data_IF_142863723138
#
_entry.id   IF_142863723138
#
_cell.length_a   1.000
_cell.length_b   1.000
_cell.length_c   1.000
_cell.angle_alpha   90.00
_cell.angle_beta   90.00
_cell.angle_gamma   90.00
#
_symmetry.space_group_name_H-M   'P 1'
#
loop_
_entity.id
_entity.type
_entity.pdbx_description
1 polymer ?
#
# COMPACT_ATOMS: atom_id res chain seq x y z
N UNK A 1 15.54 0.17 17.18
CA UNK A 1 15.95 -0.73 16.25
C UNK A 1 16.07 -0.23 14.80
N UNK A 2 16.77 -0.19 13.95
CA UNK A 2 16.66 0.20 12.54
C UNK A 2 16.14 -1.28 11.94
N UNK A 3 14.42 -1.12 11.91
CA UNK A 3 14.28 -2.67 11.88
C UNK A 3 14.25 -2.95 10.00
N UNK A 4 14.57 -2.44 9.32
CA UNK A 4 14.72 -2.44 7.76
C UNK A 4 16.22 -2.71 7.65
N UNK A 5 16.98 -2.60 8.37
CA UNK A 5 18.63 -3.28 8.05
C UNK A 5 18.31 -4.40 8.56
N UNK A 6 17.63 -4.88 9.20
CA UNK A 6 17.28 -6.30 9.69
C UNK A 6 16.99 -7.16 9.05
N UNK A 7 15.93 -6.90 8.16
CA UNK A 7 14.65 -7.55 7.52
C UNK A 7 15.04 -7.10 5.78
N UNK A 8 15.70 -6.70 5.41
CA UNK A 8 16.36 -6.50 4.01
C UNK A 8 17.18 -7.50 4.03
N UNK A 9 18.35 -7.51 4.51
CA UNK A 9 19.37 -8.91 4.58
C UNK A 9 18.77 -10.07 5.23
N UNK A 10 17.51 -10.31 5.69
CA UNK A 10 16.81 -11.63 5.61
C UNK A 10 16.14 -12.12 4.66
N UNK A 11 15.76 -10.93 4.38
CA UNK A 11 14.77 -11.61 3.02
C UNK A 11 15.75 -11.74 1.59
N UNK A 12 16.76 -10.94 1.43
CA UNK A 12 17.64 -11.35 0.48
C UNK A 12 18.24 -12.90 0.76
N UNK A 13 18.90 -13.05 1.82
CA UNK A 13 19.68 -14.20 1.95
C UNK A 13 18.83 -15.27 1.87
N UNK A 14 17.24 -15.43 2.65
CA UNK A 14 16.41 -16.63 2.63
C UNK A 14 16.07 -16.59 0.98
N UNK A 15 15.86 -15.25 0.22
CA UNK A 15 15.95 -15.38 -1.10
C UNK A 15 16.64 -15.90 -2.33
N UNK A 16 17.86 -15.96 -1.84
CA UNK A 16 19.28 -16.45 -2.30
C UNK A 16 19.22 -18.64 -2.49
N UNK A 17 19.17 -18.53 -0.89
CA UNK A 17 18.76 -20.25 -0.58
C UNK A 17 17.15 -20.48 -1.14
N UNK A 18 16.50 -19.46 -1.75
CA UNK A 18 15.33 -20.53 -2.24
C UNK A 18 15.63 -20.47 -3.79
N UNK A 19 16.83 -19.83 -4.33
CA UNK A 19 16.33 -19.53 -5.56
C UNK A 19 17.46 -21.00 -6.16
N UNK A 20 18.16 -21.42 -5.46
CA UNK A 20 18.87 -22.57 -5.78
C UNK A 20 17.64 -24.11 -6.32
N UNK A 21 16.69 -23.78 -5.96
CA UNK A 21 15.81 -24.24 -6.64
C UNK A 21 14.18 -23.56 -6.44
N UNK A 22 14.13 -23.04 -7.52
CA UNK A 22 13.29 -22.08 -7.88
C UNK A 22 11.92 -23.04 -8.63
N UNK A 23 10.98 -23.06 -7.44
CA UNK A 23 9.97 -24.36 -8.09
C UNK A 23 8.57 -23.39 -7.26
N UNK A 24 7.25 -23.99 -7.90
CA UNK A 24 5.98 -23.47 -7.26
C UNK A 24 6.21 -23.28 -5.73
N UNK A 25 6.53 -24.58 -5.35
CA UNK A 25 6.76 -24.62 -3.90
C UNK A 25 7.37 -24.11 -2.88
N UNK A 26 8.54 -23.77 -3.46
CA UNK A 26 9.75 -23.16 -3.03
C UNK A 26 9.27 -21.70 -2.96
N UNK A 27 8.81 -21.18 -3.60
CA UNK A 27 8.19 -19.74 -4.33
C UNK A 27 6.80 -19.27 -3.25
N UNK A 28 6.13 -20.29 -2.88
CA UNK A 28 5.16 -20.38 -1.98
C UNK A 28 5.60 -20.16 -0.10
N UNK A 29 6.50 -21.03 0.23
CA UNK A 29 7.25 -21.03 0.93
C UNK A 29 7.89 -19.76 1.52
N UNK A 30 8.64 -19.62 0.67
CA UNK A 30 9.50 -18.17 0.75
C UNK A 30 8.17 -16.74 0.81
N UNK A 31 7.58 -16.98 0.57
CA UNK A 31 6.81 -15.83 0.45
C UNK A 31 5.82 -16.05 1.79
N UNK A 32 5.33 -17.17 2.04
CA UNK A 32 4.88 -17.74 3.65
C UNK A 32 5.98 -16.76 4.49
N UNK A 33 6.83 -17.56 4.70
CA UNK A 33 8.19 -16.95 5.73
C UNK A 33 8.11 -15.48 5.78
N UNK A 34 8.58 -14.96 4.76
CA UNK A 34 8.54 -13.78 4.81
C UNK A 34 7.75 -12.45 4.85
N UNK A 35 6.11 -12.95 4.52
CA UNK A 35 4.98 -12.70 5.05
C UNK A 35 4.92 -12.61 6.28
N UNK A 36 4.91 -13.47 7.19
CA UNK A 36 5.30 -14.18 8.45
C UNK A 36 5.90 -13.65 9.25
N UNK A 37 6.91 -13.34 8.82
CA UNK A 37 8.27 -12.21 9.20
C UNK A 37 7.68 -10.59 9.75
N UNK A 38 7.29 -10.29 8.42
CA UNK A 38 6.84 -9.16 8.31
C UNK A 38 5.35 -8.63 8.69
N UNK A 39 4.74 -9.55 8.77
CA UNK A 39 3.63 -9.69 10.02
C UNK A 39 3.69 -9.54 11.60
N UNK A 40 4.65 -10.40 11.67
CA UNK A 40 5.15 -9.96 13.45
C UNK A 40 5.80 -8.83 13.54
N UNK A 41 6.33 -8.63 12.34
CA UNK A 41 6.95 -7.01 13.39
C UNK A 41 5.81 -6.02 13.19
N UNK A 42 5.21 -6.34 11.78
CA UNK A 42 4.08 -5.07 12.17
C UNK A 42 2.86 -4.93 13.14
N UNK A 43 3.14 -6.32 14.10
CA UNK A 43 1.89 -7.04 14.58
C UNK A 43 2.44 -6.68 16.45
N UNK A 44 3.93 -6.96 16.76
CA UNK A 44 4.81 -6.57 17.61
C UNK A 44 5.23 -5.03 17.83
N UNK A 45 4.30 -3.92 17.17
CA UNK A 45 4.83 -2.74 17.38
C UNK A 45 4.47 -2.42 18.75
N UNK A 46 5.68 -1.23 19.56
CA UNK A 46 4.91 -0.82 20.63
C UNK A 46 4.04 0.45 20.03
N UNK A 47 2.65 0.90 20.19
CA UNK A 47 1.90 1.58 20.42
C UNK A 47 2.49 3.02 21.02
N UNK A 48 2.95 3.05 22.26
CA UNK A 48 3.27 4.42 23.19
C UNK A 48 4.63 4.54 22.60
N UNK A 49 5.35 4.16 21.92
CA UNK A 49 7.25 4.82 21.60
C UNK A 49 6.99 4.84 20.02
N UNK A 50 6.14 4.66 19.76
CA UNK A 50 6.02 4.86 17.79
C UNK A 50 5.55 6.11 17.48
N UNK A 51 5.93 7.35 17.57
CA UNK A 51 5.21 8.68 17.93
C UNK A 51 5.45 9.84 16.73
N UNK A 52 6.56 9.12 16.03
CA UNK A 52 7.48 9.81 14.70
C UNK A 52 7.24 9.12 13.40
N UNK A 53 7.89 8.20 13.31
CA UNK A 53 7.39 7.29 11.50
C UNK A 53 6.32 6.55 11.64
N UNK A 54 7.27 5.21 12.31
CA UNK A 54 6.73 3.67 12.15
C UNK A 54 5.33 3.61 13.65
N UNK A 55 4.03 3.91 13.11
CA UNK A 55 2.91 3.14 13.84
C UNK A 55 2.23 5.17 14.49
N UNK A 56 2.25 6.48 14.08
CA UNK A 56 1.80 7.44 14.43
C UNK A 56 0.15 7.46 15.31
N UNK A 57 0.21 6.41 14.39
CA UNK A 57 -1.53 6.24 14.46
C UNK A 57 -1.73 4.99 15.59
N UNK A 58 -0.69 4.39 16.09
CA UNK A 58 -0.85 3.17 17.11
C UNK A 58 -1.63 3.14 18.11
N UNK A 59 -1.56 4.60 18.70
CA UNK A 59 -2.04 4.81 20.20
C UNK A 59 -3.32 4.95 19.73
N UNK A 60 -3.65 5.97 18.64
CA UNK A 60 -5.41 5.93 18.72
C UNK A 60 -5.65 4.80 18.59
N UNK A 61 -5.15 3.93 17.51
CA UNK A 61 -5.78 2.42 17.18
C UNK A 61 -6.48 1.60 18.42
N UNK A 62 -4.73 1.67 19.49
CA UNK A 62 -5.01 1.16 20.61
C UNK A 62 -6.35 1.51 21.35
N UNK A 63 -6.76 2.88 21.60
CA UNK A 63 -7.37 3.60 22.16
C UNK A 63 -8.57 3.11 21.65
N UNK A 64 -9.33 3.39 20.33
CA UNK A 64 -10.32 3.52 19.67
C UNK A 64 -10.39 1.98 19.51
N UNK A 65 -10.12 0.27 20.01
CA UNK A 65 -10.25 -0.57 19.97
C UNK A 65 -10.53 -0.73 21.81
N UNK A 66 -9.58 -0.45 22.43
CA UNK A 66 -10.36 -0.69 24.17
C UNK A 66 -11.67 0.30 24.43
N UNK A 67 -11.99 1.10 23.76
CA UNK A 67 -12.99 1.91 23.67
C UNK A 67 -14.22 1.20 23.37
N UNK A 68 -14.04 -0.31 22.97
CA UNK A 68 -15.40 -1.29 22.01
C UNK A 68 -15.35 -2.26 23.18
N UNK A 69 -14.53 -2.35 24.33
CA UNK A 69 -14.79 -3.18 25.07
C UNK A 69 -15.71 -3.77 25.80
N UNK A 70 -16.59 -2.17 26.26
CA UNK A 70 -17.56 -2.14 27.03
C UNK A 70 -18.52 -1.99 26.23
N UNK A 71 -18.82 -1.45 24.86
CA UNK A 71 -19.50 -0.75 23.92
C UNK A 71 -20.88 -1.66 23.81
N UNK A 72 -22.11 -1.61 23.79
CA UNK A 72 -23.06 -2.27 23.60
C UNK A 72 -23.56 -2.16 22.36
N UNK A 73 -23.94 -3.46 21.03
CA UNK A 73 -24.19 -3.32 20.27
C UNK A 73 -25.36 -2.01 19.32
N UNK A 74 -26.11 -1.37 20.57
CA UNK A 74 -26.87 -0.21 20.34
C UNK A 74 -26.49 1.01 20.22
N UNK A 75 -25.78 1.33 21.38
CA UNK A 75 -24.69 1.93 21.31
C UNK A 75 -23.87 2.70 19.78
N UNK A 76 -23.42 0.97 19.31
CA UNK A 76 -22.37 1.08 17.81
C UNK A 76 -23.28 1.36 16.84
N UNK A 77 -24.49 0.94 17.00
CA UNK A 77 -25.58 1.35 15.89
C UNK A 77 -26.06 2.84 15.93
N UNK A 78 -26.08 3.30 17.27
CA UNK A 78 -26.56 4.91 17.32
C UNK A 78 -25.54 5.66 16.31
N UNK A 79 -23.81 5.16 17.45
CA UNK A 79 -22.99 5.97 16.51
C UNK A 79 -22.83 6.09 15.13
N UNK A 80 -22.86 4.65 14.87
CA UNK A 80 -22.74 4.45 13.28
C UNK A 80 -23.75 5.18 12.38
N UNK A 81 -25.49 5.09 13.14
CA UNK A 81 -26.12 6.65 12.64
C UNK A 81 -25.79 7.89 12.33
N UNK A 82 -25.37 8.10 13.52
CA UNK A 82 -25.21 9.83 13.58
C UNK A 82 -23.94 10.07 12.93
N UNK A 83 -23.12 9.02 12.79
CA UNK A 83 -21.80 9.45 11.58
C UNK A 83 -22.66 9.75 10.07
N UNK A 84 -22.93 8.80 9.85
CA UNK A 84 -23.49 8.67 8.83
C UNK A 84 -24.73 9.88 8.05
N UNK A 85 -25.84 10.31 9.27
CA UNK A 85 -26.70 10.66 8.70
C UNK A 85 -27.42 12.26 9.94
N UNK A 86 -26.26 12.37 10.51
CA UNK A 86 -26.15 12.85 11.37
C UNK A 86 -25.47 14.18 11.69
N UNK A 87 -24.40 14.54 10.71
CA UNK A 87 -23.60 15.49 10.47
C UNK A 87 -22.33 15.49 11.46
N UNK A 88 -21.90 14.21 12.07
CA UNK A 88 -20.89 13.64 12.57
C UNK A 88 -19.54 13.76 11.99
N UNK A 89 -18.68 14.78 12.44
CA UNK A 89 -18.03 14.83 11.00
C UNK A 89 -16.18 13.80 11.34
N UNK A 90 -16.09 13.71 12.98
CA UNK A 90 -14.74 13.80 13.63
C UNK A 90 -14.49 12.35 14.13
N UNK A 91 -15.30 11.27 13.93
CA UNK A 91 -15.53 9.89 14.58
C UNK A 91 -15.15 9.37 13.54
N UNK A 92 -14.18 8.16 13.88
CA UNK A 92 -13.81 7.09 13.89
C UNK A 92 -14.50 6.19 12.54
N UNK A 93 -13.58 5.67 10.89
CA UNK A 93 -14.58 4.71 10.25
C UNK A 93 -15.67 3.88 10.77
N UNK A 94 -16.82 3.89 10.76
CA UNK A 94 -17.37 2.67 10.97
C UNK A 94 -17.41 1.19 10.93
N UNK A 95 -16.74 0.96 9.93
CA UNK A 95 -16.95 -0.59 9.98
C UNK A 95 -15.22 -0.95 10.33
N UNK A 96 -14.58 0.22 10.62
CA UNK A 96 -13.36 -0.07 12.04
C UNK A 96 -13.79 -0.05 13.52
N UNK A 97 -14.49 0.51 13.77
CA UNK A 97 -15.12 0.60 14.84
C UNK A 97 -15.65 -0.98 14.87
N UNK A 98 -16.68 -1.16 14.08
CA UNK A 98 -17.32 -2.59 14.23
C UNK A 98 -16.16 -3.66 13.90
N UNK A 99 -15.09 -3.48 13.30
CA UNK A 99 -14.30 -4.68 13.48
C UNK A 99 -13.44 -4.78 14.56
N UNK A 100 -12.90 -4.01 15.21
CA UNK A 100 -12.44 -3.62 16.84
C UNK A 100 -13.30 -4.49 17.56
N UNK A 101 -14.89 -4.30 17.71
CA UNK A 101 -15.88 -4.68 18.24
C UNK A 101 -15.90 -5.75 18.09
N UNK A 102 -16.21 -6.62 17.40
CA UNK A 102 -15.98 -7.87 17.04
C UNK A 102 -14.88 -8.86 17.38
N UNK A 103 -13.50 -8.09 17.11
CA UNK A 103 -12.15 -9.07 17.74
C UNK A 103 -12.15 -8.36 19.02
N UNK A 104 -13.00 -7.53 19.81
CA UNK A 104 -13.02 -7.45 21.29
C UNK A 104 -13.85 -8.35 22.05
N UNK A 105 -14.31 -9.33 21.22
CA UNK A 105 -15.23 -10.01 22.10
C UNK A 105 -14.32 -11.46 21.78
N UNK A 106 -13.22 -11.50 21.13
CA UNK A 106 -12.23 -12.43 21.53
C UNK A 106 -11.35 -12.43 22.58
N UNK A 107 -10.91 -11.10 22.28
CA UNK A 107 -9.48 -10.75 23.01
C UNK A 107 -9.40 -9.00 23.19
N UNK A 108 -8.72 -9.01 24.63
CA UNK A 108 -8.44 -7.65 24.66
C UNK A 108 -7.01 -7.48 24.91
N UNK A 109 -6.28 -8.31 24.37
CA UNK A 109 -5.08 -7.69 24.11
C UNK A 109 -4.71 -7.43 22.85
N UNK A 110 -3.94 -6.05 22.64
CA UNK A 110 -3.62 -5.22 21.59
C UNK A 110 -2.67 -5.74 20.69
N UNK A 111 -1.90 -6.93 21.34
CA UNK A 111 -0.82 -7.26 20.07
C UNK A 111 -1.40 -8.33 19.76
N UNK A 112 -2.38 -9.16 19.80
CA UNK A 112 -3.53 -10.16 19.25
C UNK A 112 -4.36 -9.45 18.40
N UNK A 113 -4.91 -8.34 19.16
CA UNK A 113 -5.68 -7.35 17.89
C UNK A 113 -4.86 -7.39 16.73
N UNK A 114 -3.51 -6.46 17.28
CA UNK A 114 -2.53 -6.54 16.12
C UNK A 114 -2.73 -7.33 14.53
N UNK A 115 -2.21 -8.51 15.14
CA UNK A 115 -1.95 -9.60 14.53
C UNK A 115 -2.87 -10.14 13.90
N UNK A 116 -4.33 -9.79 13.92
CA UNK A 116 -5.10 -10.37 13.45
C UNK A 116 -5.95 -9.31 12.57
N UNK A 117 -5.77 -8.52 12.58
CA UNK A 117 -6.10 -6.80 11.92
C UNK A 117 -4.96 -7.46 10.45
N UNK A 118 -3.65 -7.43 11.06
CA UNK A 118 -2.68 -7.25 9.76
C UNK A 118 -2.54 -8.38 9.42
N UNK A 119 -3.35 -9.25 9.51
CA UNK A 119 -3.48 -10.30 8.36
C UNK A 119 -4.68 -10.08 7.28
N UNK A 120 -5.68 -9.47 7.37
CA UNK A 120 -6.39 -8.66 6.52
C UNK A 120 -5.16 -8.18 5.06
N UNK A 121 -4.33 -7.70 5.64
CA UNK A 121 -3.30 -7.42 4.77
C UNK A 121 -2.60 -8.37 4.16
N UNK A 122 -1.31 -8.60 5.05
CA UNK A 122 -0.54 -9.78 4.74
C UNK A 122 -0.96 -11.25 4.03
N UNK A 123 -2.17 -11.21 4.22
CA UNK A 123 -2.55 -12.71 3.45
C UNK A 123 -2.79 -12.60 2.02
N UNK A 124 -3.76 -11.19 1.30
CA UNK A 124 -3.66 -10.77 0.10
C UNK A 124 -2.87 -10.47 -0.38
N UNK A 125 -1.76 -9.52 0.46
CA UNK A 125 -0.38 -9.25 -0.53
C UNK A 125 0.39 -10.53 -0.82
N UNK A 126 0.39 -11.82 0.17
CA UNK A 126 1.01 -13.11 -0.36
C UNK A 126 0.19 -13.66 -1.43
N UNK A 127 -1.11 -13.48 -1.27
CA UNK A 127 -1.45 -13.99 -2.20
C UNK A 127 -1.23 -13.30 -4.03
N UNK A 128 -1.13 -12.14 -3.64
CA UNK A 128 -0.63 -11.66 -4.86
C UNK A 128 0.37 -12.07 -5.60
N UNK A 129 1.54 -11.84 -4.55
CA UNK A 129 3.38 -12.17 -4.79
C UNK A 129 3.31 -13.53 -5.80
N UNK A 130 1.93 -14.36 -4.72
CA UNK A 130 2.22 -15.78 -5.58
C UNK A 130 1.61 -15.85 -6.89
N UNK A 131 0.74 -15.82 -6.95
CA UNK A 131 0.09 -15.42 -8.49
C UNK A 131 1.01 -14.24 -9.58
N UNK A 132 1.50 -13.53 -9.23
CA UNK A 132 2.11 -12.90 -10.18
C UNK A 132 3.48 -12.57 -10.01
N UNK A 133 4.42 -12.84 -9.31
CA UNK A 133 5.89 -13.14 -9.21
C UNK A 133 6.36 -14.37 -9.39
N UNK A 134 6.92 -14.62 -10.86
CA UNK A 134 7.36 -15.72 -11.97
C UNK A 134 8.09 -16.18 -11.55
N UNK A 135 9.18 -15.67 -10.77
CA UNK A 135 10.52 -16.28 -9.80
C UNK A 135 10.73 -15.68 -8.75
N UNK A 136 11.77 -16.09 -7.86
CA UNK A 136 12.58 -15.92 -6.56
C UNK A 136 12.88 -14.05 -6.92
N UNK A 137 13.63 -14.16 -8.10
CA UNK A 137 13.93 -12.82 -7.69
C UNK A 137 13.13 -12.00 -7.74
N UNK A 138 11.68 -11.56 -8.03
CA UNK A 138 10.72 -10.90 -8.39
C UNK A 138 10.01 -11.06 -7.09
N UNK A 139 10.03 -12.39 -6.71
CA UNK A 139 9.48 -11.67 -5.11
C UNK A 139 10.45 -11.17 -4.47
N UNK A 140 11.49 -11.62 -3.87
CA UNK A 140 12.67 -10.74 -3.44
C UNK A 140 12.55 -9.39 -3.56
N UNK A 141 12.41 -8.69 -5.09
CA UNK A 141 12.32 -7.57 -4.93
C UNK A 141 11.46 -6.82 -4.66
N UNK A 142 9.93 -7.29 -4.87
CA UNK A 142 8.55 -7.23 -4.37
C UNK A 142 8.88 -6.94 -2.72
N UNK A 143 9.13 -8.21 -1.84
CA UNK A 143 9.59 -7.93 -0.47
C UNK A 143 10.67 -6.18 -0.13
N UNK A 144 12.50 -6.60 -0.70
CA UNK A 144 12.92 -5.42 -0.72
C UNK A 144 12.07 -3.75 -1.01
N UNK A 145 11.15 -4.24 -2.13
CA UNK A 145 10.20 -2.94 -2.57
C UNK A 145 9.36 -2.54 -1.15
N UNK A 146 8.41 -3.39 -1.28
CA UNK A 146 7.53 -2.89 0.40
C UNK A 146 8.37 -2.80 1.27
N UNK A 147 9.34 -3.36 2.39
CA UNK A 147 10.23 -2.53 3.18
C UNK A 147 10.45 -1.45 3.19
N UNK A 148 11.19 -1.08 2.02
CA UNK A 148 11.85 0.28 1.70
C UNK A 148 11.22 1.50 1.60
N UNK A 149 9.93 0.92 0.75
CA UNK A 149 9.12 2.20 0.46
C UNK A 149 7.33 2.14 0.85
N UNK A 150 7.30 1.07 1.26
CA UNK A 150 5.57 0.93 1.91
C UNK A 150 5.23 0.93 3.30
N UNK A 151 6.30 -0.29 3.92
CA UNK A 151 6.34 -0.53 5.11
C UNK A 151 5.88 0.52 6.22
N UNK A 152 6.90 1.52 6.18
CA UNK A 152 6.81 2.77 7.37
C UNK A 152 5.46 2.99 7.56
N UNK A 153 4.78 3.68 5.96
CA UNK A 153 3.29 4.42 6.13
C UNK A 153 2.11 3.48 6.07
N UNK A 154 2.33 2.19 5.56
CA UNK A 154 1.23 1.24 6.51
C UNK A 154 1.21 0.76 7.63
N UNK A 155 2.17 0.27 8.33
CA UNK A 155 2.32 0.26 9.76
C UNK A 155 1.82 1.42 10.52
N UNK A 156 2.38 3.01 10.32
CA UNK A 156 1.92 3.59 10.58
C UNK A 156 0.18 4.07 10.66
N UNK A 157 -0.49 3.63 9.38
CA UNK A 157 -1.37 3.82 8.83
C UNK A 157 -2.37 2.88 9.12
N UNK A 158 -2.56 2.18 10.12
CA UNK A 158 -2.86 0.94 10.40
C UNK A 158 -4.45 0.63 9.46
N UNK A 159 -5.65 1.22 9.80
CA UNK A 159 -6.59 1.41 9.28
C UNK A 159 -6.93 1.11 7.72
N UNK A 160 -5.57 2.55 6.81
CA UNK A 160 -5.44 2.27 5.18
C UNK A 160 -5.29 0.98 5.53
N UNK A 161 -4.17 0.56 5.71
CA UNK A 161 -3.41 -1.02 5.29
C UNK A 161 -4.56 -1.81 5.61
N UNK A 162 -5.73 -2.09 6.17
CA UNK A 162 -6.49 -2.87 6.22
C UNK A 162 -7.48 -2.81 4.73
N UNK A 163 -7.76 -1.28 4.79
CA UNK A 163 -8.73 -0.88 3.97
C UNK A 163 -8.15 -1.51 2.05
N UNK A 164 -6.45 -1.24 2.20
CA UNK A 164 -5.68 -1.61 0.70
C UNK A 164 -5.67 -3.47 1.25
N UNK A 165 -5.56 -4.24 2.27
CA UNK A 165 -5.95 -5.68 1.92
C UNK A 165 -7.44 -6.23 1.44
N UNK A 166 -8.63 -5.29 1.66
CA UNK A 166 -9.75 -5.74 1.02
C UNK A 166 -9.56 -5.05 -0.32
N UNK A 167 -9.25 -3.90 -1.00
CA UNK A 167 -8.80 -3.33 -2.11
C UNK A 167 -8.32 -4.21 -2.92
N UNK A 168 -7.17 -5.49 -2.12
CA UNK A 168 -6.16 -6.31 -3.10
C UNK A 168 -6.82 -7.15 -3.66
N UNK A 169 -8.55 -7.93 -1.82
CA UNK A 169 -9.04 -8.92 -2.61
C UNK A 169 -9.70 -8.53 -3.85
N UNK A 170 -10.40 -7.02 -3.95
CA UNK A 170 -11.67 -6.61 -4.58
C UNK A 170 -10.65 -6.69 -5.83
N UNK A 171 -9.65 -6.29 -6.22
CA UNK A 171 -8.69 -6.63 -7.63
C UNK A 171 -8.75 -7.57 -7.98
N UNK A 172 -8.09 -8.54 -6.97
CA UNK A 172 -8.29 -10.18 -7.04
C UNK A 172 -9.41 -10.58 -7.93
N UNK A 173 -11.06 -10.16 -7.06
CA UNK A 173 -11.78 -10.58 -7.68
C UNK A 173 -11.88 -10.00 -9.09
N UNK A 174 -11.73 -9.13 -9.42
CA UNK A 174 -11.99 -8.48 -10.88
C UNK A 174 -11.10 -9.00 -12.06
N UNK A 175 -9.87 -9.25 -11.58
CA UNK A 175 -9.22 -10.16 -12.68
C UNK A 175 -9.32 -11.67 -12.86
N UNK A 176 -10.54 -12.31 -11.92
CA UNK A 176 -10.83 -13.45 -11.74
C UNK A 176 -12.54 -13.08 -12.28
N UNK A 177 -12.66 -12.23 -12.95
CA UNK A 177 -14.64 -11.83 -13.51
C UNK A 177 -15.32 -11.87 -12.38
N UNK A 178 -15.13 -11.94 -11.17
CA UNK A 178 -16.02 -11.66 -9.79
C UNK A 178 -16.72 -10.54 -9.50
N UNK A 179 -17.40 -10.10 -10.42
CA UNK A 179 -17.86 -8.26 -10.36
C UNK A 179 -18.07 -8.24 -9.08
N UNK A 180 -19.32 -9.08 -8.55
CA UNK A 180 -20.17 -8.67 -7.45
C UNK A 180 -19.13 -8.68 -5.88
N UNK A 181 -18.40 -9.90 -6.04
CA UNK A 181 -17.61 -9.93 -4.77
C UNK A 181 -16.62 -8.49 -4.85
N UNK A 182 -16.38 -8.42 -5.80
CA UNK A 182 -15.81 -7.11 -6.10
C UNK A 182 -15.70 -5.98 -5.74
N UNK A 183 -16.84 -5.89 -6.01
CA UNK A 183 -18.06 -4.59 -5.69
C UNK A 183 -18.28 -4.71 -3.56
N UNK A 184 -18.22 -6.04 -3.07
CA UNK A 184 -18.87 -6.22 -1.78
C UNK A 184 -16.88 -6.37 -0.80
N UNK A 185 -15.94 -6.16 -1.62
CA UNK A 185 -14.76 -6.24 -1.17
C UNK A 185 -14.67 -4.94 -1.10
N UNK A 186 -14.55 -4.22 -2.12
CA UNK A 186 -14.39 -2.39 -1.99
C UNK A 186 -15.38 -1.94 -1.16
N UNK A 187 -16.51 -1.72 -0.86
CA UNK A 187 -17.66 -1.31 0.22
C UNK A 187 -17.00 -1.75 1.44
N UNK A 188 -16.66 -2.88 1.63
CA UNK A 188 -15.97 -3.07 3.34
C UNK A 188 -14.73 -2.08 3.23
N UNK A 189 -13.98 -1.99 2.64
CA UNK A 189 -12.86 -1.33 2.44
C UNK A 189 -12.95 0.15 2.68
N UNK A 190 -14.27 0.74 2.20
CA UNK A 190 -14.89 1.82 2.06
C UNK A 190 -14.85 2.33 3.56
N UNK A 191 -16.01 1.20 4.10
CA UNK A 191 -15.76 1.16 6.11
C UNK A 191 -15.43 1.39 6.58
N UNK A 192 -14.54 0.54 6.28
CA UNK A 192 -12.45 0.65 7.18
C UNK A 192 -11.88 1.83 6.81
N UNK A 193 -11.66 2.45 5.84
CA UNK A 193 -11.41 3.79 5.63
C UNK A 193 -11.76 4.33 4.71
N UNK A 194 -12.00 5.67 4.21
CA UNK A 194 -13.16 6.12 3.66
C UNK A 194 -12.17 6.77 2.60
N UNK A 195 -10.83 7.33 2.48
CA UNK A 195 -9.80 7.30 1.28
C UNK A 195 -10.03 6.16 0.15
N UNK A 196 -10.07 5.07 0.72
CA UNK A 196 -10.74 3.03 -0.66
C UNK A 196 -11.16 3.81 -1.23
N UNK A 197 -11.96 5.07 -1.45
CA UNK A 197 -12.88 5.75 -2.29
C UNK A 197 -11.74 5.69 -3.54
N UNK A 198 -10.84 6.35 -3.54
CA UNK A 198 -9.76 6.48 -4.01
C UNK A 198 -9.59 5.29 -5.30
N UNK A 199 -9.50 4.00 -4.66
CA UNK A 199 -10.27 2.78 -5.68
C UNK A 199 -11.17 2.48 -6.55
N UNK A 200 -11.89 3.22 -6.73
CA UNK A 200 -13.33 3.18 -7.12
C UNK A 200 -12.77 3.25 -8.56
N UNK A 201 -12.09 4.54 -8.91
CA UNK A 201 -11.71 5.45 -10.61
C UNK A 201 -10.71 3.97 -11.02
N UNK A 202 -9.78 3.76 -10.21
CA UNK A 202 -9.11 2.27 -10.91
C UNK A 202 -9.95 0.98 -11.39
N UNK A 203 -10.83 0.64 -10.48
CA UNK A 203 -11.82 -0.48 -10.26
C UNK A 203 -12.45 -0.18 -11.37
N UNK A 204 -13.54 0.62 -11.70
CA UNK A 204 -14.02 0.78 -12.89
C UNK A 204 -13.31 1.08 -14.09
N UNK A 205 -11.92 1.50 -14.27
CA UNK A 205 -11.37 1.52 -15.40
C UNK A 205 -11.02 0.10 -16.29
N UNK A 206 -10.52 -0.82 -14.81
CA UNK A 206 -10.74 -2.45 -15.11
C UNK A 206 -11.71 -3.25 -15.77
N UNK A 207 -12.78 -2.56 -14.28
CA UNK A 207 -14.35 -3.17 -14.60
C UNK A 207 -14.99 -2.98 -16.32
N UNK A 208 -14.64 -2.01 -16.88
CA UNK A 208 -15.06 -1.20 -18.28
C UNK A 208 -14.42 -1.99 -19.43
N UNK A 209 -12.72 -2.22 -18.90
CA UNK A 209 -11.45 -2.58 -19.95
C UNK A 209 -11.10 -0.92 -20.30
N UNK A 210 -10.12 -0.96 -20.60
CA UNK A 210 -9.33 0.15 -21.08
C UNK A 210 -8.53 -0.47 -22.19
N UNK A 211 -8.57 0.35 -23.81
CA UNK A 211 -7.42 -0.28 -24.66
C UNK A 211 -5.97 0.36 -24.60
N UNK A 212 -5.14 -1.05 -24.67
CA UNK A 212 -3.72 -1.06 -24.12
C UNK A 212 -2.92 0.65 -24.32
N UNK A 213 -3.47 1.15 -25.94
CA UNK A 213 -3.23 2.25 -26.60
C UNK A 213 -3.11 3.30 -25.49
N UNK A 214 -4.71 3.34 -24.80
CA UNK A 214 -5.46 4.61 -23.90
C UNK A 214 -4.44 4.52 -22.57
N UNK A 215 -4.08 2.94 -22.21
CA UNK A 215 -3.65 3.31 -20.92
C UNK A 215 -2.01 3.50 -20.75
N UNK A 216 -1.72 3.91 -22.29
CA UNK A 216 0.31 4.13 -22.38
C UNK A 216 -0.16 5.74 -22.67
N UNK A 217 -1.75 6.42 -22.69
CA UNK A 217 -1.48 7.46 -22.87
C UNK A 217 -1.65 8.01 -21.55
N UNK A 218 -2.59 7.52 -20.91
CA UNK A 218 -3.04 7.93 -19.65
C UNK A 218 -1.21 7.76 -18.57
N UNK A 219 -0.66 6.71 -19.13
CA UNK A 219 1.09 6.47 -18.29
C UNK A 219 1.69 7.90 -18.94
N UNK A 220 1.52 8.16 -20.11
CA UNK A 220 2.03 9.50 -20.33
C UNK A 220 2.01 10.66 -20.26
N UNK A 221 0.72 10.78 -19.74
CA UNK A 221 0.27 12.28 -19.55
C UNK A 221 0.21 12.50 -17.87
N UNK A 222 0.37 11.18 -17.05
CA UNK A 222 0.73 11.55 -15.66
C UNK A 222 2.05 11.87 -15.50
N UNK A 223 2.53 11.01 -16.31
CA UNK A 223 4.02 11.79 -16.44
C UNK A 223 4.61 13.00 -16.64
N UNK A 224 3.55 13.63 -17.60
CA UNK A 224 4.15 14.60 -18.03
C UNK A 224 3.29 15.85 -17.29
N UNK A 225 2.29 15.66 -16.43
CA UNK A 225 1.81 16.02 -15.31
C UNK A 225 2.61 16.38 -13.66
N UNK A 226 3.47 15.45 -14.04
CA UNK A 226 3.82 15.43 -12.73
C UNK A 226 5.00 16.52 -12.34
N UNK A 227 5.72 16.94 -12.81
CA UNK A 227 6.43 18.06 -12.48
C UNK A 227 5.39 19.88 -12.06
N UNK A 228 4.04 19.38 -12.92
CA UNK A 228 3.28 20.25 -12.31
C UNK A 228 2.62 19.51 -10.81
N UNK A 229 2.53 18.79 -10.26
CA UNK A 229 2.24 18.40 -8.70
C UNK A 229 3.60 18.62 -8.26
N UNK A 230 4.67 18.36 -8.78
CA UNK A 230 5.43 18.51 -7.85
C UNK A 230 6.29 19.86 -7.90
N UNK A 231 5.50 20.76 -8.34
CA UNK A 231 5.72 22.20 -8.53
C UNK A 231 4.74 22.51 -7.39
N UNK A 232 3.84 22.30 -7.13
CA UNK A 232 2.49 22.87 -6.68
C UNK A 232 1.77 22.05 -6.01
N UNK A 233 2.16 21.16 -4.66
CA UNK A 233 1.77 20.27 -3.74
C UNK A 233 0.93 20.89 -3.30
N UNK A 234 1.30 21.98 -2.58
CA UNK A 234 0.16 22.76 -1.28
C UNK A 234 -1.01 23.33 -2.14
N UNK A 235 -1.16 23.66 -3.26
CA UNK A 235 -1.88 24.53 -3.60
C UNK A 235 -3.23 23.62 -4.31
N UNK A 236 -2.84 22.25 -4.81
CA UNK A 236 -3.10 21.22 -5.32
C UNK A 236 -4.02 20.92 -4.46
N UNK A 237 -3.39 20.27 -3.30
CA UNK A 237 -4.26 19.74 -1.35
C UNK A 237 -5.09 20.83 -1.12
N UNK A 238 -5.21 22.27 -1.39
CA UNK A 238 -5.66 23.17 -1.07
C UNK A 238 -7.25 23.59 -1.43
N UNK A 239 -6.95 22.99 -2.66
CA UNK A 239 -7.75 23.10 -4.02
C UNK A 239 -8.81 22.05 -3.89
N UNK A 240 -7.94 21.15 -3.73
CA UNK A 240 -9.10 19.56 -3.40
C UNK A 240 -9.72 19.83 -1.97
N UNK A 241 -9.14 20.56 -1.05
CA UNK A 241 -9.70 20.52 0.23
C UNK A 241 -11.35 21.59 0.15
N UNK A 242 -10.77 22.98 -0.69
CA UNK A 242 -12.04 23.98 -0.88
C UNK A 242 -12.81 23.38 -1.72
N UNK A 243 -12.55 22.57 -2.82
CA UNK A 243 -13.53 22.18 -4.00
C UNK A 243 -14.39 21.03 -2.92
N UNK A 244 -13.83 19.95 -2.50
CA UNK A 244 -14.49 19.39 -1.43
C UNK A 244 -15.67 19.79 -0.24
N UNK A 245 -15.27 20.71 0.34
CA UNK A 245 -15.56 21.09 1.33
C UNK A 245 -15.35 20.89 2.63
N UNK A 246 -13.49 20.02 2.42
CA UNK A 246 -13.55 18.86 3.82
C UNK A 246 -11.96 19.88 4.01
N UNK A 247 -12.26 20.77 5.07
CA UNK A 247 -11.75 21.63 6.12
C UNK A 247 -10.22 21.16 6.01
N UNK A 248 -10.01 19.99 6.67
CA UNK A 248 -8.89 19.30 6.70
C UNK A 248 -7.72 19.27 5.69
N UNK A 249 -8.33 18.79 4.46
CA UNK A 249 -7.46 19.07 3.17
C UNK A 249 -7.02 20.11 3.02
N UNK A 250 -7.78 21.51 3.26
CA UNK A 250 -7.39 22.77 3.09
C UNK A 250 -6.37 23.11 3.67
N UNK A 251 -6.74 22.90 4.89
CA UNK A 251 -5.30 22.76 6.20
C UNK A 251 -3.95 22.59 6.09
N UNK A 252 -4.64 21.09 5.15
CA UNK A 252 -2.86 20.30 5.09
C UNK A 252 -2.10 21.01 3.86
N UNK A 253 -3.14 21.92 2.94
CA UNK A 253 -2.65 22.71 1.68
C UNK A 253 -1.56 23.93 2.62
N UNK A 254 -1.56 24.49 3.40
CA UNK A 254 -1.32 25.63 3.99
C UNK A 254 -0.52 25.78 5.16
N UNK A 255 -0.27 24.20 5.52
CA UNK A 255 0.95 23.98 7.11
C UNK A 255 1.85 23.73 6.18
N UNK A 256 3.41 24.36 6.55
CA UNK A 256 4.53 23.66 6.16
C UNK A 256 5.29 22.36 7.02
N UNK A 257 4.39 21.31 7.06
CA UNK A 257 4.93 19.97 7.43
C UNK A 257 5.89 19.37 6.79
N UNK A 258 6.63 18.85 7.72
CA UNK A 258 7.80 18.16 7.15
C UNK A 258 7.29 16.91 5.82
N UNK A 259 7.70 17.83 4.36
CA UNK A 259 7.33 16.96 3.23
C UNK A 259 8.22 15.65 2.95
N UNK A 260 7.81 14.61 2.66
CA UNK A 260 8.25 13.62 2.63
C UNK A 260 9.78 13.91 1.58
N UNK A 261 10.63 12.74 1.51
CA UNK A 261 12.15 12.84 0.53
C UNK A 261 11.72 12.87 -0.68
N UNK A 262 12.36 13.95 -1.48
CA UNK A 262 12.33 14.17 -2.90
C UNK A 262 13.04 13.10 -3.47
N UNK A 263 14.15 12.09 -2.51
CA UNK A 263 14.60 11.01 -3.55
C UNK A 263 13.58 10.07 -3.67
N UNK A 264 13.19 9.61 -2.53
CA UNK A 264 11.68 9.12 -2.86
C UNK A 264 10.52 8.87 -3.72
N UNK A 265 10.20 9.90 -4.17
CA UNK A 265 9.68 10.31 -5.42
C UNK A 265 10.31 10.37 -6.44
N UNK A 266 11.45 10.90 -7.03
CA UNK A 266 12.42 10.61 -8.28
C UNK A 266 12.49 9.15 -8.37
N UNK A 267 12.58 8.49 -7.11
CA UNK A 267 12.47 6.88 -7.66
C UNK A 267 11.65 5.85 -8.32
N UNK A 268 10.42 6.71 -7.29
CA UNK A 268 9.21 6.41 -8.00
C UNK A 268 8.86 6.17 -9.07
N UNK A 269 9.16 7.74 -10.02
CA UNK A 269 9.54 8.54 -11.30
C UNK A 269 10.31 7.58 -12.33
N UNK A 270 11.21 7.60 -11.82
CA UNK A 270 12.20 6.39 -12.46
C UNK A 270 11.88 5.00 -12.93
N UNK A 271 11.19 4.47 -11.73
CA UNK A 271 10.45 3.12 -11.97
C UNK A 271 9.56 3.06 -12.79
N UNK A 272 8.54 3.96 -12.31
CA UNK A 272 7.30 4.36 -13.61
C UNK A 272 7.61 4.72 -14.69
N UNK A 273 8.67 5.78 -15.42
CA UNK A 273 9.52 5.69 -16.25
C UNK A 273 9.84 4.49 -17.66
N UNK A 274 10.23 3.49 -16.60
CA UNK A 274 11.47 2.17 -16.82
C UNK A 274 9.97 1.18 -17.50
N UNK A 275 8.80 0.97 -16.44
CA UNK A 275 7.60 0.90 -16.68
C UNK A 275 7.28 0.95 -18.00
N UNK A 276 7.03 2.33 -18.50
CA UNK A 276 6.06 3.43 -19.38
C UNK A 276 7.11 2.36 -20.92
N UNK A 277 8.37 2.33 -20.66
CA UNK A 277 9.02 2.14 -21.97
C UNK A 277 9.74 0.74 -22.05
N UNK A 278 9.74 0.30 -20.98
CA UNK A 278 10.23 -1.25 -20.81
C UNK A 278 8.30 -2.18 -21.57
N UNK A 279 7.45 -1.91 -20.73
CA UNK A 279 6.20 -2.90 -21.72
C UNK A 279 5.60 -1.96 -22.51
N UNK A 280 5.54 -3.03 -24.09
CA UNK A 280 4.54 -2.88 -24.94
C UNK A 280 3.39 -2.82 -25.06
N UNK A 281 2.81 -2.42 -25.95
CA UNK A 281 1.38 -2.60 -25.52
C UNK A 281 0.66 -3.76 -26.53
N UNK A 282 1.54 -4.54 -26.71
CA UNK A 282 1.54 -6.47 -26.87
C UNK A 282 1.04 -6.85 -25.46
N UNK A 283 2.43 -6.80 -24.65
CA UNK A 283 2.68 -7.49 -23.70
C UNK A 283 1.29 -7.30 -22.32
N UNK A 284 1.08 -5.76 -22.42
CA UNK A 284 -0.56 -5.53 -21.93
C UNK A 284 -1.63 -6.07 -22.78
N UNK A 285 -1.91 -6.14 -23.86
CA UNK A 285 -3.06 -7.27 -24.46
C UNK A 285 -2.71 -8.72 -23.95
N UNK A 286 -1.47 -9.37 -23.82
CA UNK A 286 -1.37 -10.78 -23.56
C UNK A 286 -1.59 -10.87 -21.90
N UNK A 287 -1.45 -10.20 -21.23
CA UNK A 287 -1.71 -10.68 -19.99
C UNK A 287 -2.91 -9.76 -19.14
N UNK A 288 -3.80 -10.30 -18.75
CA UNK A 288 -5.29 -9.75 -18.02
C UNK A 288 -4.74 -8.74 -17.06
N UNK A 289 -3.73 -9.42 -15.93
CA UNK A 289 -3.12 -9.25 -14.62
C UNK A 289 -2.10 -7.75 -14.84
N UNK A 290 -1.51 -8.18 -15.62
CA UNK A 290 -0.76 -6.61 -16.29
C UNK A 290 -1.15 -5.51 -16.82
N UNK A 291 -2.88 -5.92 -17.71
CA UNK A 291 -3.46 -4.71 -17.33
C UNK A 291 -3.67 -4.17 -16.44
N UNK A 292 -4.90 -4.57 -15.63
CA UNK A 292 -4.74 -3.98 -14.52
C UNK A 292 -3.81 -3.54 -13.47
N UNK A 293 -2.98 -3.59 -13.48
CA UNK A 293 -1.21 -3.06 -12.87
C UNK A 293 -1.14 -2.17 -13.77
N UNK A 294 -0.88 -1.93 -14.81
CA UNK A 294 -0.50 -1.00 -15.61
C UNK A 294 -1.70 0.59 -15.66
N UNK A 295 -3.18 0.12 -15.19
CA UNK A 295 -3.61 0.96 -14.35
C UNK A 295 -3.88 1.80 -13.61
N UNK A 296 -2.81 0.69 -12.13
CA UNK A 296 -2.87 1.72 -11.19
C UNK A 296 -1.77 2.30 -11.08
N UNK A 297 -0.54 2.29 -11.41
CA UNK A 297 0.68 2.65 -11.66
C UNK A 297 1.21 3.94 -12.24
N UNK A 298 0.33 4.67 -13.09
CA UNK A 298 0.35 5.89 -13.14
C UNK A 298 -0.31 6.78 -12.00
N UNK A 299 -1.52 6.75 -11.93
CA UNK A 299 -2.10 7.20 -10.21
C UNK A 299 -0.83 7.58 -9.15
N UNK A 300 -0.02 6.40 -8.88
CA UNK A 300 0.93 6.61 -8.19
C UNK A 300 2.21 7.70 -7.91
N UNK A 301 2.36 7.79 -9.50
CA UNK A 301 3.29 8.63 -9.74
C UNK A 301 2.68 9.59 -9.80
N UNK A 302 1.36 10.38 -10.12
CA UNK A 302 0.67 11.11 -10.21
C UNK A 302 0.64 11.85 -8.52
N UNK A 303 0.01 11.03 -7.58
CA UNK A 303 -0.19 11.30 -6.09
C UNK A 303 1.38 11.07 -5.19
N UNK A 304 2.25 10.79 -5.63
CA UNK A 304 3.37 10.61 -4.97
C UNK A 304 4.01 11.88 -4.47
N UNK A 305 4.44 12.90 -5.43
CA UNK A 305 4.51 14.37 -5.04
C UNK A 305 3.76 15.04 -3.95
N UNK A 306 2.55 14.74 -3.66
CA UNK A 306 1.62 15.38 -2.80
C UNK A 306 2.47 14.89 -1.35
N UNK A 307 3.42 14.28 -1.24
CA UNK A 307 4.12 14.22 0.12
C UNK A 307 5.15 15.11 0.53
N UNK A 308 5.17 16.24 -0.59
CA UNK A 308 5.69 17.29 -0.48
C UNK A 308 5.36 18.43 0.36
N UNK A 309 4.03 18.32 0.27
CA UNK A 309 3.42 19.06 1.07
C UNK A 309 2.72 18.63 2.42
N UNK A 310 2.31 17.55 2.73
CA UNK A 310 2.23 16.87 3.71
C UNK A 310 2.65 15.56 3.65
N UNK A 311 3.45 15.07 4.68
CA UNK A 311 3.78 13.66 4.97
C UNK A 311 2.68 12.90 4.86
N UNK A 312 1.36 13.20 5.48
CA UNK A 312 0.12 12.32 5.66
C UNK A 312 -0.27 12.27 4.13
N UNK A 313 -0.15 12.77 2.90
CA UNK A 313 -0.49 13.12 2.02
C UNK A 313 -0.13 11.46 1.05
N UNK A 314 0.92 11.15 1.48
CA UNK A 314 1.41 9.79 1.06
C UNK A 314 0.33 9.09 0.71
N UNK A 315 -0.74 8.71 2.13
CA UNK A 315 -1.53 8.04 1.99
C UNK A 315 -2.78 7.87 0.76
N UNK A 316 -3.01 9.11 -0.37
CA UNK A 316 -3.84 8.97 -1.65
C UNK A 316 -2.57 7.82 -2.35
N UNK A 317 -1.47 8.40 -2.41
CA UNK A 317 -0.85 7.47 -3.01
C UNK A 317 -0.01 5.99 -3.00
N UNK A 318 -0.80 5.41 -1.46
CA UNK A 318 0.07 4.34 -0.89
C UNK A 318 -1.47 3.19 -1.64
N UNK A 319 -2.72 3.61 -2.16
CA UNK A 319 -3.56 2.75 -2.88
C UNK A 319 -2.68 1.98 -4.25
N UNK A 320 -1.93 3.03 -4.68
CA UNK A 320 -1.50 2.14 -5.79
C UNK A 320 -0.62 1.78 -5.78
N UNK A 321 0.54 1.78 -4.81
CA UNK A 321 2.01 1.90 -4.64
C UNK A 321 2.80 0.16 -5.23
N UNK A 322 1.83 -0.72 -4.40
CA UNK A 322 2.34 -1.84 -4.58
C UNK A 322 1.60 -2.69 -6.01
N UNK A 323 1.09 -2.18 -6.98
CA UNK A 323 0.98 -2.02 -8.41
C UNK A 323 2.38 -2.20 -9.19
N UNK A 324 2.72 -0.74 -9.07
CA UNK A 324 4.61 -0.64 -9.10
C UNK A 324 5.44 -1.48 -8.82
N UNK A 325 5.41 -2.18 -7.82
CA UNK A 325 6.17 -3.19 -6.93
C UNK A 325 6.14 -4.50 -7.77
N UNK A 326 4.67 -4.74 -8.66
CA UNK A 326 4.58 -6.24 -8.99
C UNK A 326 4.94 -5.65 -11.16
N UNK A 327 4.60 -4.22 -11.08
CA UNK A 327 4.80 -4.24 -12.49
C UNK A 327 6.54 -4.31 -12.83
N UNK A 328 7.01 -3.47 -12.21
CA UNK A 328 8.65 -3.32 -12.55
C UNK A 328 9.18 -4.86 -12.64
N UNK A 329 8.87 -5.67 -12.04
CA UNK A 329 9.47 -7.33 -12.26
C UNK A 329 9.27 -7.87 -13.69
N UNK A 330 7.85 -7.23 -13.71
CA UNK A 330 7.56 -7.74 -15.13
C UNK A 330 8.47 -6.82 -16.41
N UNK A 331 8.20 -5.58 -16.03
CA UNK A 331 9.05 -4.51 -17.24
C UNK A 331 10.56 -5.28 -17.30
N UNK A 332 11.01 -5.56 -16.17
CA UNK A 332 12.61 -5.99 -16.41
C UNK A 332 12.68 -7.73 -17.00
N UNK A 333 11.74 -8.14 -16.55
CA UNK A 333 11.16 -9.44 -17.80
C UNK A 333 11.10 -9.30 -19.34
N UNK A 334 10.47 -8.28 -19.45
CA UNK A 334 10.15 -7.56 -20.58
C UNK A 334 11.44 -7.17 -21.58
N UNK A 335 12.19 -6.18 -20.99
CA UNK A 335 13.81 -5.53 -21.52
C UNK A 335 14.44 -6.04 -21.66
N UNK A 336 14.54 -7.30 -20.60
CA UNK A 336 16.11 -7.76 -20.30
C UNK A 336 16.04 -9.02 -20.66
N UNK A 337 17.27 -9.79 -21.74
CA UNK A 337 17.88 -11.02 -21.99
C UNK A 337 18.24 -11.76 -20.43
N UNK A 338 18.33 -12.89 -20.30
CA UNK A 338 18.62 -13.90 -19.43
C UNK A 338 19.54 -13.78 -18.54
N UNK A 339 20.61 -13.19 -19.29
CA UNK A 339 22.31 -12.70 -18.63
C UNK A 339 22.05 -11.45 -17.85
N UNK A 340 21.09 -10.33 -18.58
CA UNK A 340 21.21 -9.02 -17.76
C UNK A 340 19.52 -8.80 -16.95
N UNK A 341 18.56 -9.92 -17.10
CA UNK A 341 18.00 -10.03 -16.01
C UNK A 341 18.42 -9.78 -14.65
N UNK A 342 19.06 -10.57 -14.10
CA UNK A 342 19.99 -10.83 -13.20
C UNK A 342 20.48 -9.76 -12.39
N UNK A 343 20.99 -8.91 -13.43
CA UNK A 343 21.82 -7.91 -12.94
C UNK A 343 20.82 -6.33 -13.27
N UNK A 344 20.13 -6.49 -13.77
CA UNK A 344 18.66 -5.88 -13.32
C UNK A 344 18.36 -5.37 -12.42
N UNK A 345 17.72 -6.87 -11.56
CA UNK A 345 17.11 -7.44 -10.31
C UNK A 345 18.03 -6.23 -9.52
N UNK A 346 19.26 -6.78 -9.80
CA UNK A 346 20.81 -6.16 -8.46
C UNK A 346 20.78 -5.09 -8.40
N UNK A 347 20.80 -4.00 -9.82
CA UNK A 347 20.18 -2.71 -9.88
C UNK A 347 19.41 -2.00 -9.08
N UNK A 348 17.79 -2.24 -9.38
CA UNK A 348 16.75 -2.00 -9.15
C UNK A 348 16.99 -2.15 -7.63
N UNK A 349 17.20 -3.21 -6.67
CA UNK A 349 16.73 -3.74 -5.44
C UNK A 349 18.18 -2.79 -4.83
N UNK A 350 19.40 -2.40 -5.09
CA UNK A 350 20.35 -2.00 -4.69
C UNK A 350 19.97 -0.69 -4.70
N UNK A 351 19.55 -0.13 -5.43
CA UNK A 351 18.57 1.56 -5.43
C UNK A 351 17.63 1.37 -4.26
N UNK A 352 16.89 0.61 -4.14
CA UNK A 352 16.23 0.22 -3.24
C UNK A 352 16.23 0.21 -1.84
N UNK A 353 17.73 -0.39 -1.32
CA UNK A 353 18.47 -0.97 -0.41
C UNK A 353 19.29 0.61 0.13
N UNK A 354 19.86 1.00 -0.88
CA UNK A 354 20.69 2.37 -0.76
C UNK A 354 19.07 4.16 -0.15
N UNK A 355 18.21 3.84 -0.51
CA UNK A 355 17.24 4.59 -0.04
C UNK A 355 16.83 4.33 1.29
N UNK A 356 16.83 2.99 1.18
CA UNK A 356 16.38 2.83 2.62
C UNK A 356 17.28 2.96 4.04
N UNK A 357 18.69 2.91 3.54
CA UNK A 357 19.90 3.26 4.50
C UNK A 357 19.55 4.62 4.52
N UNK A 358 19.24 5.16 3.85
CA UNK A 358 19.29 6.93 4.10
C UNK A 358 18.15 7.30 4.67
N UNK A 359 17.14 6.47 4.59
CA UNK A 359 16.01 7.10 5.05
C UNK A 359 15.35 6.54 6.86
N UNK A 360 15.94 5.52 7.27
CA UNK A 360 15.46 4.15 8.09
C UNK A 360 15.24 4.97 9.21
N UNK A 361 13.97 5.10 9.64
CA UNK A 361 13.82 5.26 11.12
C UNK A 361 13.62 4.25 12.37
N UNK A 362 13.72 4.87 13.84
CA UNK A 362 13.77 3.56 14.98
C UNK A 362 12.34 2.98 14.91
N UNK A 363 12.40 1.46 15.39
CA UNK A 363 11.27 0.65 15.42
C UNK A 363 11.44 0.51 16.94
N UNK A 364 10.55 0.00 17.55
CA UNK A 364 9.97 -0.14 18.62
C UNK A 364 9.20 -1.73 18.86
N UNK A 365 9.60 -2.43 19.76
CA UNK A 365 8.98 -3.87 19.80
C UNK A 365 7.75 -3.47 21.53
N UNK A 366 7.05 -4.48 21.09
CA UNK A 366 5.75 -4.64 22.62
C UNK A 366 6.76 -4.90 24.14
N UNK A 367 7.54 -5.17 23.94
CA UNK A 367 8.28 -5.51 25.01
C UNK A 367 9.22 -4.26 25.49
N UNK A 368 9.29 -3.64 24.35
CA UNK A 368 10.11 -2.53 24.60
C UNK A 368 9.85 -1.33 25.64
#
# INVERSE_FOLDING_TARGET
>A
MKISLVLIPLVVILGLLFKSNDNKKNRRLYIIICSAVLLFVAAMRNPEYMTETYGIDSAAYKYIFESTFDMGWGDFFTTAYLRYFGGGSDESDVGFVALCRIISLFTHDFAIYSLLVDLLFFVPFGIILYRYCTNIYSIMFAFVYYISLIQVYLIGGGRQMFAIGLDMIALIAVIDGKKLRAFIFFLLGLTIHSSSFLFLAPLLMVWYGMSAKSLKIIHALCFVLFPLVFAMPGELISFMGESSGIEKYANYGKGAVHGGSNTFIFLIELLSLFCLIAIKKKDILMNNSIHVFYVMTPLFTLFSPLVRANGTMIRIALYYSIYLMLLTPYAIECMFKKNEKTMAYVVFTGALIFLTITNDTTYYFYWQ
#
